data_IF_115809968288
#
_entry.id   IF_115809968288
#
_cell.length_a   1.000
_cell.length_b   1.000
_cell.length_c   1.000
_cell.angle_alpha   90.00
_cell.angle_beta   90.00
_cell.angle_gamma   90.00
#
_symmetry.space_group_name_H-M   'P 1'
#
loop_
_entity.id
_entity.type
_entity.pdbx_description
1 polymer ?
#
# COMPACT_ATOMS: atom_id res chain seq x y z
N UNK A 1 -18.71 13.05 -18.90
CA UNK A 1 -19.09 11.69 -17.81
C UNK A 1 -18.29 10.86 -17.55
N UNK A 2 -17.43 10.44 -17.32
CA UNK A 2 -16.59 9.18 -17.06
C UNK A 2 -17.16 8.01 -16.27
N UNK A 3 -17.43 7.03 -17.06
CA UNK A 3 -18.52 6.02 -16.17
C UNK A 3 -17.83 5.46 -14.85
N UNK A 4 -18.60 5.14 -13.64
CA UNK A 4 -17.86 4.38 -12.78
C UNK A 4 -17.56 2.95 -12.94
N UNK A 5 -17.88 2.18 -14.46
CA UNK A 5 -16.79 0.89 -14.88
C UNK A 5 -15.77 0.89 -14.93
N UNK A 6 -15.42 2.72 -15.51
CA UNK A 6 -14.14 2.62 -16.20
C UNK A 6 -13.04 2.46 -14.48
N UNK A 7 -13.54 3.21 -13.06
CA UNK A 7 -12.76 3.61 -12.23
C UNK A 7 -12.41 1.86 -11.65
N UNK A 8 -13.21 0.86 -11.92
CA UNK A 8 -13.11 -0.52 -10.95
C UNK A 8 -11.68 -1.31 -11.91
N UNK A 9 -11.90 -0.96 -13.60
CA UNK A 9 -10.31 -1.36 -14.23
C UNK A 9 -9.47 -1.21 -13.85
N UNK A 10 -9.24 0.13 -12.91
CA UNK A 10 -7.69 0.74 -12.80
C UNK A 10 -7.42 -0.07 -11.25
N UNK A 11 -8.58 -0.26 -10.61
CA UNK A 11 -8.02 -1.24 -8.54
C UNK A 11 -7.88 -2.37 -9.32
N UNK A 12 -8.19 -2.92 -10.32
CA UNK A 12 -7.77 -4.06 -10.81
C UNK A 12 -6.10 -4.17 -11.74
N UNK A 13 -5.63 -3.04 -12.13
CA UNK A 13 -4.44 -2.72 -12.46
C UNK A 13 -3.26 -2.74 -11.21
N UNK A 14 -3.71 -2.46 -10.00
CA UNK A 14 -2.80 -1.65 -8.77
C UNK A 14 -2.83 -3.99 -8.46
N UNK A 15 -3.58 -4.45 -8.35
CA UNK A 15 -3.64 -5.87 -8.03
C UNK A 15 -2.49 -6.84 -9.20
N UNK A 16 -2.22 -6.35 -10.24
CA UNK A 16 -1.48 -6.50 -11.39
C UNK A 16 -0.40 -6.67 -11.41
N UNK A 17 -0.15 -5.36 -10.29
CA UNK A 17 1.56 -4.75 -10.25
C UNK A 17 2.25 -5.31 -9.39
N UNK A 18 1.09 -5.93 -8.60
CA UNK A 18 1.71 -6.95 -7.17
C UNK A 18 1.58 -8.45 -7.85
N UNK A 19 1.05 -8.84 -8.98
CA UNK A 19 1.01 -10.22 -9.31
C UNK A 19 2.09 -10.65 -10.68
N UNK A 20 2.74 -9.70 -10.80
CA UNK A 20 3.82 -10.24 -11.99
C UNK A 20 3.89 -11.67 -11.43
N UNK A 21 3.85 -12.69 -12.29
CA UNK A 21 4.45 -13.88 -11.85
C UNK A 21 5.63 -13.97 -12.50
N UNK A 22 7.08 -14.65 -11.25
CA UNK A 22 7.90 -15.03 -10.32
C UNK A 22 8.26 -15.90 -11.56
N UNK A 23 9.27 -15.57 -12.54
CA UNK A 23 9.84 -16.04 -13.76
C UNK A 23 10.96 -17.13 -13.00
N UNK A 24 11.09 -18.28 -13.10
CA UNK A 24 12.10 -18.89 -12.27
C UNK A 24 14.23 -18.28 -12.41
N UNK A 25 14.31 -17.31 -11.52
CA UNK A 25 15.28 -16.88 -11.54
C UNK A 25 16.24 -17.90 -11.01
N UNK A 26 17.40 -18.46 -11.69
CA UNK A 26 18.30 -19.64 -11.26
C UNK A 26 19.32 -18.81 -10.50
N UNK A 27 19.07 -19.60 -8.91
CA UNK A 27 20.37 -18.79 -8.00
C UNK A 27 21.68 -18.26 -7.95
N UNK A 28 22.11 -17.95 -8.12
CA UNK A 28 23.89 -17.62 -8.29
C UNK A 28 23.88 -17.89 -6.67
N UNK A 29 24.56 -19.06 -6.81
CA UNK A 29 25.22 -20.24 -6.09
C UNK A 29 26.81 -19.63 -5.90
N UNK A 30 26.59 -19.38 -4.49
CA UNK A 30 28.02 -18.90 -3.80
C UNK A 30 28.25 -17.68 -2.84
N UNK A 31 27.72 -18.25 -1.41
CA UNK A 31 28.33 -17.61 -0.68
C UNK A 31 28.55 -17.99 0.89
N UNK A 32 29.61 -18.86 0.49
CA UNK A 32 30.48 -19.24 2.29
C UNK A 32 30.34 -17.92 3.29
N UNK A 33 29.92 -18.21 4.33
CA UNK A 33 29.16 -17.75 5.47
C UNK A 33 30.35 -16.57 5.82
N UNK A 34 30.75 -15.79 4.74
CA UNK A 34 31.67 -14.71 5.68
C UNK A 34 30.48 -13.22 5.38
N UNK A 35 30.25 -12.48 6.92
CA UNK A 35 29.46 -11.63 6.78
C UNK A 35 30.44 -10.59 6.15
N UNK A 36 29.82 -10.16 4.77
CA UNK A 36 30.87 -9.11 3.90
C UNK A 36 30.05 -7.49 4.57
N UNK A 37 31.22 -7.18 4.94
CA UNK A 37 30.92 -5.58 5.26
C UNK A 37 30.52 -4.47 4.28
N UNK A 38 29.41 -3.62 4.43
CA UNK A 38 29.20 -3.37 3.31
C UNK A 38 30.31 -2.09 2.61
N UNK A 39 29.66 -1.76 1.38
CA UNK A 39 30.38 -0.88 0.87
C UNK A 39 30.06 0.85 0.74
N UNK A 40 30.64 1.49 0.88
CA UNK A 40 30.42 2.73 0.72
C UNK A 40 29.86 3.15 -0.13
N UNK A 41 29.59 2.12 -1.04
CA UNK A 41 28.75 2.64 -2.60
C UNK A 41 26.83 1.99 -2.31
N UNK A 42 27.40 0.53 -1.33
CA UNK A 42 25.76 0.09 -1.32
C UNK A 42 25.67 0.51 -0.11
N UNK A 43 25.95 1.17 1.01
CA UNK A 43 25.20 2.32 1.95
C UNK A 43 24.69 3.80 1.13
N UNK A 44 25.71 4.33 0.06
CA UNK A 44 24.89 5.45 -0.19
C UNK A 44 23.81 4.93 -1.03
N UNK A 45 23.42 4.24 -1.43
CA UNK A 45 22.29 3.42 -2.41
C UNK A 45 21.74 3.56 -1.53
N UNK A 46 21.54 2.53 -0.52
CA UNK A 46 20.64 2.38 0.77
C UNK A 46 20.12 3.35 1.12
N UNK A 47 21.22 4.97 1.79
CA UNK A 47 20.68 6.43 1.49
C UNK A 47 19.90 7.12 0.69
N UNK A 48 20.01 6.95 -0.69
CA UNK A 48 19.57 7.34 -1.92
C UNK A 48 17.76 6.69 -1.99
N UNK A 49 17.94 5.64 -1.16
CA UNK A 49 16.57 5.05 -1.46
C UNK A 49 15.72 5.36 -0.40
N UNK A 50 15.99 5.62 0.98
CA UNK A 50 15.30 6.34 1.97
C UNK A 50 14.84 7.21 1.32
N UNK A 51 15.97 8.66 1.46
CA UNK A 51 16.10 9.57 1.25
C UNK A 51 14.54 9.34 -0.02
N UNK A 52 14.36 8.89 -0.96
CA UNK A 52 13.85 8.87 -2.34
C UNK A 52 12.17 8.79 -1.73
N UNK A 53 12.15 7.46 -1.18
CA UNK A 53 10.91 6.87 -0.55
C UNK A 53 10.30 8.44 0.30
N UNK A 54 11.29 9.01 1.54
CA UNK A 54 10.54 9.70 2.24
C UNK A 54 9.68 11.15 1.46
N UNK A 55 10.64 11.46 0.22
CA UNK A 55 9.95 12.61 -0.88
C UNK A 55 9.20 11.96 -1.41
N UNK A 56 9.01 11.05 -1.75
CA UNK A 56 7.57 10.49 -2.55
C UNK A 56 6.65 10.61 -1.68
N UNK A 57 6.60 10.31 -0.23
CA UNK A 57 5.61 9.38 0.57
C UNK A 57 5.19 11.07 0.95
N UNK A 58 6.21 12.22 1.14
CA UNK A 58 5.34 13.83 1.87
C UNK A 58 4.62 14.42 0.17
N UNK A 59 5.63 13.98 -0.96
CA UNK A 59 5.06 14.76 -2.13
C UNK A 59 3.19 14.27 -2.10
N UNK A 60 3.11 12.86 -2.08
CA UNK A 60 2.00 12.15 -2.58
C UNK A 60 1.00 12.33 -1.22
N UNK A 61 1.48 12.60 -0.34
CA UNK A 61 0.82 12.97 1.08
C UNK A 61 0.48 14.16 1.32
N UNK A 62 0.74 15.28 0.79
CA UNK A 62 0.32 16.46 0.44
C UNK A 62 -0.62 16.19 -0.26
N UNK A 63 -0.73 16.03 -1.32
CA UNK A 63 -1.93 16.12 -2.23
C UNK A 63 -3.31 15.66 -1.61
N UNK A 64 -3.23 14.40 -0.42
CA UNK A 64 -4.03 13.76 0.28
C UNK A 64 -4.64 14.45 1.17
N UNK A 65 -3.98 15.31 1.88
CA UNK A 65 -4.30 16.62 2.99
C UNK A 65 -4.89 17.49 2.21
N UNK A 66 -5.08 17.85 1.03
CA UNK A 66 -5.70 19.17 0.49
C UNK A 66 -7.22 17.87 0.30
N UNK A 67 -7.07 17.12 0.20
CA UNK A 67 -8.41 16.36 0.26
C UNK A 67 -9.58 15.71 1.47
N UNK A 68 -8.60 16.27 2.50
CA UNK A 68 -9.15 15.99 4.02
C UNK A 68 -8.65 14.31 4.66
N UNK A 69 -7.71 13.75 3.45
CA UNK A 69 -7.57 12.53 3.89
C UNK A 69 -6.28 12.21 4.83
N UNK A 70 -5.64 11.57 5.25
CA UNK A 70 -4.09 11.55 5.45
C UNK A 70 -3.75 9.73 4.45
N UNK A 71 -2.31 10.05 4.22
CA UNK A 71 -2.04 8.77 3.49
C UNK A 71 -2.30 7.30 4.64
N UNK A 72 -2.67 7.56 5.50
CA UNK A 72 -3.13 6.54 6.62
C UNK A 72 -4.58 6.40 6.54
N UNK A 73 -5.24 7.35 6.33
CA UNK A 73 -6.65 7.35 6.20
C UNK A 73 -6.95 6.46 4.80
N UNK A 74 -6.09 6.97 3.83
CA UNK A 74 -6.68 6.76 2.49
C UNK A 74 -5.74 5.06 2.05
N UNK A 75 -4.68 4.61 3.05
CA UNK A 75 -4.63 3.40 3.13
C UNK A 75 -5.54 2.45 3.51
N UNK A 76 -6.32 2.56 4.82
CA UNK A 76 -7.56 2.10 5.44
C UNK A 76 -8.57 2.18 4.47
N UNK A 77 -8.89 2.98 3.24
CA UNK A 77 -9.82 3.54 2.97
C UNK A 77 -10.02 2.99 1.87
N UNK A 78 -8.68 2.13 1.19
CA UNK A 78 -8.33 1.28 0.12
C UNK A 78 -8.29 0.03 0.87
N UNK A 79 -8.18 -0.80 1.14
CA UNK A 79 -8.20 -1.74 1.83
C UNK A 79 -9.82 -2.14 2.20
N UNK A 80 -10.60 -1.47 3.18
CA UNK A 80 -12.15 -1.38 2.83
C UNK A 80 -12.57 -1.28 1.34
N UNK A 81 -12.23 -0.52 0.56
CA UNK A 81 -12.80 -0.69 -0.45
C UNK A 81 -12.72 -1.66 -1.76
N UNK A 82 -11.50 -2.70 -1.27
CA UNK A 82 -11.32 -3.80 -1.93
C UNK A 82 -11.93 -5.09 -1.01
N UNK A 83 -12.36 -5.26 0.03
CA UNK A 83 -12.94 -6.24 0.75
C UNK A 83 -14.67 -6.57 0.26
N UNK A 84 -14.84 -7.49 0.53
CA UNK A 84 -16.23 -7.65 0.45
C UNK A 84 -16.96 -7.29 0.58
N UNK A 85 -18.22 -6.59 0.86
CA UNK A 85 -19.00 -6.08 1.32
C UNK A 85 -18.26 -5.08 2.48
N UNK A 86 -17.06 -4.90 1.53
CA UNK A 86 -16.70 -3.39 1.98
C UNK A 86 -16.77 -3.39 3.86
N UNK A 87 -16.19 -4.64 4.13
CA UNK A 87 -16.07 -5.09 5.87
C UNK A 87 -14.93 -5.79 6.43
N UNK A 88 -14.13 -5.94 7.09
CA UNK A 88 -13.13 -6.66 7.44
C UNK A 88 -13.18 -6.44 9.18
N UNK A 89 -12.54 -7.80 9.60
CA UNK A 89 -12.34 -7.44 11.05
C UNK A 89 -10.87 -6.63 11.27
N UNK A 90 -10.77 -6.07 11.97
CA UNK A 90 -9.58 -4.93 12.70
C UNK A 90 -8.70 -6.49 12.64
N UNK A 91 -8.10 -7.25 13.01
CA UNK A 91 -7.26 -8.34 12.80
C UNK A 91 -6.72 -8.41 11.47
N UNK A 92 -7.73 -8.79 10.18
CA UNK A 92 -7.42 -9.37 9.43
C UNK A 92 -7.22 -7.67 8.65
N UNK A 93 -7.49 -6.68 8.88
CA UNK A 93 -7.34 -5.34 8.42
C UNK A 93 -5.68 -4.88 8.78
N UNK A 94 -5.41 -4.97 10.19
CA UNK A 94 -3.68 -4.72 10.31
C UNK A 94 -3.01 -5.66 10.13
N UNK A 95 -3.57 -7.07 9.53
CA UNK A 95 -2.64 -7.44 8.45
C UNK A 95 -2.34 -7.67 7.37
N UNK A 96 -3.57 -6.79 6.96
CA UNK A 96 -3.36 -6.40 5.24
C UNK A 96 -3.13 -5.04 4.62
N UNK A 97 -2.71 -4.01 5.79
CA UNK A 97 -1.76 -3.09 5.75
C UNK A 97 -0.67 -3.10 6.68
N UNK A 98 -0.41 -4.26 6.71
CA UNK A 98 0.78 -4.51 7.78
C UNK A 98 0.78 -3.23 9.27
N UNK A 99 0.18 -3.25 9.89
CA UNK A 99 -0.13 -2.58 10.94
C UNK A 99 -0.28 -3.11 12.37
N UNK A 100 0.52 -2.64 13.36
CA UNK A 100 0.10 -2.96 14.71
C UNK A 100 -1.10 -3.06 14.98
N UNK A 101 -1.25 -3.78 15.23
CA UNK A 101 -2.89 -3.78 16.39
C UNK A 101 -3.87 -2.24 17.05
N UNK A 102 -2.69 -2.13 17.81
CA UNK A 102 -2.88 -1.03 18.75
C UNK A 102 -2.61 0.42 18.19
N UNK A 103 -2.23 0.34 17.05
CA UNK A 103 -2.06 1.70 16.46
C UNK A 103 -3.22 1.80 15.07
N UNK A 104 -3.67 0.53 14.47
CA UNK A 104 -4.72 0.34 13.98
C UNK A 104 -6.23 1.12 14.47
N UNK A 105 -6.10 0.30 15.90
CA UNK A 105 -7.01 1.12 16.73
C UNK A 105 -7.24 2.20 16.83
N UNK A 106 -6.64 3.08 17.92
CA UNK A 106 -6.26 4.67 17.73
C UNK A 106 -6.57 5.20 16.17
N UNK A 107 -6.44 4.34 15.24
CA UNK A 107 -6.33 5.12 14.00
C UNK A 107 -7.95 5.32 13.38
N UNK A 108 -8.55 3.76 13.56
CA UNK A 108 -10.20 3.64 13.66
C UNK A 108 -11.38 4.30 14.17
N UNK A 109 -10.96 4.67 15.47
CA UNK A 109 -11.27 5.46 16.53
C UNK A 109 -10.98 6.87 15.85
N UNK A 110 -10.03 7.91 15.20
CA UNK A 110 -10.41 9.01 14.37
C UNK A 110 -11.18 8.53 13.50
N UNK A 111 -11.34 7.99 12.65
CA UNK A 111 -11.72 7.99 11.34
C UNK A 111 -13.12 7.79 11.30
N UNK A 112 -13.33 6.51 12.43
CA UNK A 112 -14.83 6.51 13.25
C UNK A 112 -15.84 8.29 13.50
N UNK A 113 -15.04 9.33 14.16
CA UNK A 113 -15.49 10.11 14.58
C UNK A 113 -15.51 11.11 13.88
N UNK A 114 -14.96 10.84 12.09
CA UNK A 114 -14.72 11.16 11.08
C UNK A 114 -16.25 10.99 10.28
N UNK A 115 -16.95 10.05 10.63
CA UNK A 115 -17.75 9.19 9.47
C UNK A 115 -17.00 8.55 8.58
N UNK A 116 -15.61 7.84 8.48
CA UNK A 116 -14.99 7.59 6.82
C UNK A 116 -15.54 6.26 6.94
N UNK A 117 -15.66 5.45 8.74
CA UNK A 117 -15.64 3.99 8.82
C UNK A 117 -16.97 3.79 9.77
N UNK A 118 -17.47 2.81 10.40
CA UNK A 118 -18.17 2.85 11.13
C UNK A 118 -18.11 1.31 11.69
N UNK A 119 -18.01 0.71 13.17
CA UNK A 119 -18.09 -0.61 13.87
C UNK A 119 -19.60 -0.64 13.62
N UNK A 120 -19.74 -2.22 13.29
CA UNK A 120 -20.67 -3.20 13.80
C UNK A 120 -20.07 -4.63 14.30
N UNK A 121 -21.41 -5.12 14.98
CA UNK A 121 -21.18 -6.13 15.37
C UNK A 121 -21.45 -7.36 14.14
N UNK A 122 -20.33 -8.63 14.36
CA UNK A 122 -20.50 -9.07 13.53
C UNK A 122 -21.44 -10.53 13.71
N UNK A 123 -22.15 -10.18 12.63
CA UNK A 123 -23.37 -11.04 12.64
C UNK A 123 -23.34 -12.70 12.72
N UNK A 124 -22.03 -13.37 12.50
CA UNK A 124 -21.84 -14.83 12.37
C UNK A 124 -21.24 -14.95 14.06
N UNK A 125 -20.75 -14.07 14.69
CA UNK A 125 -19.53 -14.05 15.97
C UNK A 125 -20.10 -12.84 16.80
N UNK A 126 -20.77 -12.92 17.96
CA UNK A 126 -21.26 -12.19 19.39
C UNK A 126 -20.01 -11.85 20.04
N UNK A 127 -18.60 -12.04 19.46
CA UNK A 127 -17.74 -11.80 20.02
C UNK A 127 -16.92 -10.71 19.30
N UNK A 128 -17.36 -10.25 17.95
CA UNK A 128 -16.21 -9.71 16.95
C UNK A 128 -17.18 -8.62 16.58
N UNK A 129 -16.38 -7.06 16.57
CA UNK A 129 -16.14 -6.31 15.91
C UNK A 129 -16.17 -6.31 14.23
N UNK A 130 -16.98 -5.68 13.31
CA UNK A 130 -16.07 -5.74 11.82
C UNK A 130 -16.04 -3.89 11.77
N UNK A 131 -15.09 -3.69 10.89
CA UNK A 131 -14.67 -2.25 10.71
C UNK A 131 -15.55 -2.17 9.15
N UNK A 132 -16.35 -0.87 8.75
CA UNK A 132 -17.50 -0.98 7.93
C UNK A 132 -16.85 0.41 7.20
N UNK A 133 -16.75 0.12 5.76
CA UNK A 133 -16.77 1.90 5.07
C UNK A 133 -18.12 2.56 4.79
N UNK A 134 -18.16 3.45 5.20
CA UNK A 134 -19.39 4.33 5.25
C UNK A 134 -19.76 4.60 3.51
N UNK A 135 -21.26 5.36 3.54
CA UNK A 135 -20.85 5.95 2.52
C UNK A 135 -20.45 7.12 2.48
N UNK A 136 -20.24 8.15 3.39
CA UNK A 136 -18.91 9.38 3.43
C UNK A 136 -17.96 8.85 3.17
N UNK A 137 -17.09 7.99 3.61
CA UNK A 137 -15.83 7.62 3.62
C UNK A 137 -16.14 6.56 1.98
N UNK A 138 -16.91 6.21 1.57
CA UNK A 138 -16.53 5.84 0.01
C UNK A 138 -16.88 6.85 -0.70
N UNK A 139 -17.62 7.83 -0.46
CA UNK A 139 -17.60 9.27 -1.40
C UNK A 139 -16.20 9.86 -1.07
N UNK A 140 -15.79 10.55 0.05
CA UNK A 140 -14.02 10.74 -0.05
C UNK A 140 -13.35 10.10 -0.95
N UNK A 141 -13.17 8.60 -0.59
CA UNK A 141 -12.00 7.75 -1.18
C UNK A 141 -12.10 8.20 -2.56
N UNK A 142 -13.31 7.77 -3.11
CA UNK A 142 -13.50 8.12 -4.68
C UNK A 142 -13.01 9.03 -4.84
N UNK A 143 -13.32 10.53 -4.30
CA UNK A 143 -13.33 11.69 -4.99
C UNK A 143 -11.39 11.74 -4.73
N UNK A 144 -10.68 10.93 -3.72
CA UNK A 144 -9.20 11.28 -3.72
C UNK A 144 -8.33 10.36 -4.35
N UNK A 145 -9.05 9.21 -4.89
CA UNK A 145 -8.30 8.32 -5.11
C UNK A 145 -7.97 8.83 -6.99
N UNK A 146 -8.47 9.36 -8.11
CA UNK A 146 -8.44 9.64 -9.44
C UNK A 146 -6.72 10.63 -9.47
N UNK A 147 -7.00 12.18 -8.65
CA UNK A 147 -6.20 12.72 -8.13
C UNK A 147 -4.36 11.90 -7.80
N UNK A 148 -5.13 11.19 -6.88
CA UNK A 148 -3.66 10.46 -6.05
C UNK A 148 -3.06 9.79 -7.07
N UNK A 149 -3.76 8.93 -7.93
CA UNK A 149 -3.29 7.83 -8.71
C UNK A 149 -2.10 8.63 -10.22
N UNK A 150 -3.31 9.89 -10.52
CA UNK A 150 -2.27 11.22 -11.52
C UNK A 150 -1.12 11.78 -10.57
N UNK A 151 -1.26 11.59 -9.34
CA UNK A 151 -0.02 12.08 -8.29
C UNK A 151 1.06 10.85 -8.71
N UNK A 152 1.14 9.76 -7.96
CA UNK A 152 1.97 9.10 -8.38
C UNK A 152 2.07 8.56 -10.17
N UNK A 153 1.47 8.86 -10.97
CA UNK A 153 2.01 8.64 -12.39
C UNK A 153 2.91 10.00 -12.13
N UNK A 154 2.97 10.81 -12.10
CA UNK A 154 3.36 12.45 -12.29
C UNK A 154 5.08 11.96 -11.75
N UNK A 155 4.84 11.78 -10.35
CA UNK A 155 5.74 11.91 -9.35
C UNK A 155 6.47 10.78 -9.26
N UNK A 156 6.01 9.07 -9.72
CA UNK A 156 6.51 8.23 -9.50
C UNK A 156 7.15 7.32 -11.33
N UNK A 157 5.94 7.14 -11.42
CA UNK A 157 5.82 6.08 -13.04
C UNK A 157 6.64 7.24 -14.68
N UNK A 158 6.17 8.55 -14.65
CA UNK A 158 6.41 9.54 -15.76
C UNK A 158 8.25 9.47 -15.06
N UNK A 159 8.57 9.58 -14.43
CA UNK A 159 9.99 9.97 -13.89
C UNK A 159 11.00 8.61 -14.26
N UNK A 160 10.58 7.75 -14.92
CA UNK A 160 11.49 6.53 -15.37
C UNK A 160 11.33 6.24 -16.94
N UNK A 161 12.42 6.13 -17.10
CA UNK A 161 11.96 4.97 -18.87
C UNK A 161 11.54 3.80 -18.36
N UNK A 162 11.17 3.08 -19.42
CA UNK A 162 10.42 1.56 -19.40
C UNK A 162 11.26 1.10 -19.03
N UNK A 163 12.71 0.97 -19.13
CA UNK A 163 13.52 0.02 -19.15
C UNK A 163 14.07 0.42 -17.55
N UNK A 164 14.08 1.36 -16.92
CA UNK A 164 14.60 2.01 -15.39
C UNK A 164 13.29 1.19 -14.80
N UNK A 165 12.42 1.29 -15.18
CA UNK A 165 10.93 0.60 -14.99
C UNK A 165 11.11 -0.47 -14.31
N UNK A 166 11.06 -1.32 -15.94
CA UNK A 166 11.32 -3.06 -15.57
C UNK A 166 12.46 -3.26 -14.74
N UNK A 167 13.64 -2.48 -14.31
CA UNK A 167 14.97 -2.62 -13.56
C UNK A 167 14.59 -2.32 -12.71
N UNK A 168 13.93 -1.76 -11.81
CA UNK A 168 13.01 -1.16 -10.54
C UNK A 168 12.08 -2.64 -10.34
N UNK A 169 11.41 -2.98 -11.15
CA UNK A 169 10.19 -4.02 -10.95
C UNK A 169 11.48 -5.37 -10.59
N UNK A 170 12.12 -5.73 -10.73
CA UNK A 170 13.45 -7.18 -10.56
C UNK A 170 14.29 -6.53 -9.26
N UNK A 171 14.17 -5.40 -9.12
CA UNK A 171 15.07 -4.95 -7.83
C UNK A 171 13.91 -5.28 -7.02
N UNK A 172 12.93 -5.28 -6.76
CA UNK A 172 11.70 -4.65 -5.92
C UNK A 172 11.73 -5.75 -5.50
N UNK A 173 11.62 -7.16 -6.27
CA UNK A 173 10.71 -8.85 -6.51
C UNK A 173 12.31 -9.38 -5.76
N UNK A 174 13.54 -8.96 -5.95
CA UNK A 174 14.54 -9.64 -5.33
C UNK A 174 14.34 -9.33 -3.85
N UNK A 175 14.10 -8.19 -3.61
CA UNK A 175 14.36 -7.77 -2.08
C UNK A 175 13.17 -8.58 -1.37
N UNK A 176 11.96 -8.35 -1.69
CA UNK A 176 10.19 -8.82 -1.17
C UNK A 176 10.87 -10.36 -1.31
N UNK A 177 11.25 -10.87 -2.29
CA UNK A 177 11.92 -12.47 -2.15
C UNK A 177 12.73 -13.00 -1.06
N UNK A 178 13.81 -12.30 -0.85
CA UNK A 178 15.08 -12.06 0.34
C UNK A 178 14.12 -11.68 1.56
N UNK A 179 13.59 -11.28 1.80
CA UNK A 179 12.69 -10.27 2.87
C UNK A 179 11.56 -11.59 3.37
N UNK A 180 10.95 -12.58 2.74
CA UNK A 180 10.41 -13.78 2.93
C UNK A 180 10.69 -14.79 3.17
N UNK A 181 12.17 -14.94 2.87
CA UNK A 181 13.01 -16.24 2.85
C UNK A 181 13.14 -16.07 4.49
N UNK A 182 13.91 -14.80 5.00
CA UNK A 182 14.18 -14.47 6.07
C UNK A 182 13.17 -13.97 7.15
N UNK A 183 11.61 -14.35 6.94
CA UNK A 183 10.73 -14.65 8.12
C UNK A 183 10.21 -15.97 8.36
N UNK A 184 10.39 -16.79 7.17
CA UNK A 184 10.33 -18.29 7.17
C UNK A 184 11.33 -19.51 7.78
#
# INVERSE_FOLDING_TARGET
MIDASTIWVESECVRQVVGVAVGEITPVAGASGVRRRMTSRELAIWRSLLDTTIELRRVLGGELQELSLSPADYQVLLALSEASGRRVRPSELASAIDWERSRLSHHLKRMERRHLIRREDCPTDNRGAEVVLTAEGARIFRRATAPHIRSIKKHFADALTPEQFDALADVLAALQNHARRERA
#
